data_IF_519098188557
#
_entry.id   IF_519098188557
#
_cell.length_a   1.000
_cell.length_b   1.000
_cell.length_c   1.000
_cell.angle_alpha   90.00
_cell.angle_beta   90.00
_cell.angle_gamma   90.00
#
_symmetry.space_group_name_H-M   'P 1'
#
loop_
_entity.id
_entity.type
_entity.pdbx_description
1 polymer ?
#
# COMPACT_ATOMS: atom_id res chain seq x y z
N UNK A 1 -6.27 -14.09 25.00
CA UNK A 1 -6.15 -12.68 23.90
C UNK A 1 -4.80 -12.32 23.68
N UNK A 2 -3.81 -13.32 23.19
CA UNK A 2 -2.36 -12.77 22.96
C UNK A 2 -1.60 -13.18 22.07
N UNK A 3 -2.67 -12.85 20.43
CA UNK A 3 -1.87 -13.59 19.38
C UNK A 3 -1.55 -11.84 19.09
N UNK A 4 -2.36 -11.10 18.97
CA UNK A 4 -1.80 -9.33 18.28
C UNK A 4 -0.30 -9.28 18.11
N UNK A 5 0.30 -9.04 19.42
CA UNK A 5 1.75 -8.93 19.64
C UNK A 5 2.99 -9.34 18.89
N UNK A 6 2.88 -10.26 18.60
CA UNK A 6 3.42 -11.36 17.78
C UNK A 6 4.26 -11.06 16.40
N UNK A 7 2.63 -10.89 15.59
CA UNK A 7 2.95 -10.01 14.50
C UNK A 7 3.22 -8.54 14.22
N UNK A 8 2.91 -7.88 14.85
CA UNK A 8 3.66 -6.47 14.94
C UNK A 8 5.20 -6.67 15.20
N UNK A 9 5.86 -7.50 16.17
CA UNK A 9 7.72 -7.89 15.90
C UNK A 9 7.68 -8.33 14.73
N UNK A 10 7.43 -9.34 14.11
CA UNK A 10 7.87 -9.91 13.12
C UNK A 10 8.39 -9.17 11.89
N UNK A 11 6.87 -8.04 12.27
CA UNK A 11 7.00 -7.23 10.94
C UNK A 11 7.69 -6.43 10.80
N UNK A 12 8.25 -5.82 12.71
CA UNK A 12 9.45 -4.62 12.61
C UNK A 12 11.16 -5.39 12.25
N UNK A 13 10.88 -6.78 12.82
CA UNK A 13 12.21 -7.43 12.80
C UNK A 13 11.99 -7.37 11.25
N UNK A 14 11.51 -8.10 10.22
CA UNK A 14 11.73 -8.16 8.66
C UNK A 14 12.14 -6.69 7.67
N UNK A 15 11.30 -5.40 8.60
CA UNK A 15 11.16 -4.19 8.14
C UNK A 15 12.64 -3.68 8.32
N UNK A 16 13.02 -3.91 10.05
CA UNK A 16 14.50 -3.50 10.28
C UNK A 16 15.79 -4.41 9.03
N UNK A 17 15.62 -5.35 9.31
CA UNK A 17 16.34 -6.52 8.33
C UNK A 17 16.42 -5.98 6.91
N UNK A 18 15.23 -5.69 6.47
CA UNK A 18 15.47 -5.32 4.63
C UNK A 18 15.88 -3.82 4.64
N UNK A 19 15.35 -3.15 5.95
CA UNK A 19 16.07 -1.57 5.04
C UNK A 19 17.71 -1.39 5.65
N UNK A 20 18.41 -1.85 6.74
CA UNK A 20 19.56 -1.98 6.97
C UNK A 20 20.09 -2.70 5.52
N UNK A 21 19.66 -3.51 4.96
CA UNK A 21 20.11 -4.02 3.70
C UNK A 21 20.10 -3.38 2.48
N UNK A 22 19.32 -2.63 2.70
CA UNK A 22 19.29 -1.19 1.57
C UNK A 22 19.98 -0.51 1.98
N UNK A 23 20.10 0.18 2.97
CA UNK A 23 20.76 1.12 3.18
C UNK A 23 22.39 0.97 3.15
N UNK A 24 22.84 -0.68 3.67
CA UNK A 24 24.32 -1.02 3.50
C UNK A 24 24.47 -1.06 1.82
N UNK A 25 23.60 -1.35 0.97
CA UNK A 25 24.12 -1.41 -0.29
C UNK A 25 24.31 0.03 -1.16
N UNK A 26 23.48 1.05 -0.63
CA UNK A 26 23.35 2.14 -0.92
C UNK A 26 24.82 3.17 -0.16
N UNK A 27 24.95 2.97 0.93
CA UNK A 27 26.71 3.25 1.18
C UNK A 27 27.52 2.66 0.50
N UNK A 28 27.51 1.78 -0.25
CA UNK A 28 28.57 0.98 -0.79
C UNK A 28 28.93 1.59 -2.13
N UNK A 29 27.85 1.51 -3.18
CA UNK A 29 27.51 2.00 -4.25
C UNK A 29 27.79 3.51 -4.71
N UNK A 30 28.00 4.15 -3.22
CA UNK A 30 28.36 5.88 -3.39
C UNK A 30 28.91 6.50 -2.41
N UNK A 31 30.08 6.26 -1.85
CA UNK A 31 30.75 7.14 -1.04
C UNK A 31 30.63 8.33 -0.43
N UNK A 32 30.71 9.12 -1.57
CA UNK A 32 30.54 10.54 -1.50
C UNK A 32 28.98 10.90 -2.32
N UNK A 33 27.86 11.11 -0.92
CA UNK A 33 26.85 11.16 -1.42
C UNK A 33 26.78 12.91 -0.79
N UNK A 34 26.38 13.37 -1.41
CA UNK A 34 25.52 14.77 -1.43
C UNK A 34 24.60 14.60 -0.01
N UNK A 35 23.79 15.80 0.40
CA UNK A 35 22.96 15.77 1.73
C UNK A 35 21.50 15.09 1.36
N UNK A 36 21.18 15.78 -0.51
CA UNK A 36 20.08 15.61 -0.58
C UNK A 36 19.74 14.23 -1.48
N UNK A 37 20.95 13.83 -1.76
CA UNK A 37 21.09 12.13 -2.47
C UNK A 37 21.05 11.04 -1.05
N UNK A 38 21.82 11.67 0.07
CA UNK A 38 21.64 10.71 1.69
C UNK A 38 19.89 10.65 1.62
N UNK A 39 19.30 11.52 1.70
CA UNK A 39 17.92 11.83 1.94
C UNK A 39 16.82 11.26 1.07
N UNK A 40 17.64 11.16 -0.46
CA UNK A 40 16.56 9.86 -1.48
C UNK A 40 16.51 8.90 -1.16
N UNK A 41 17.81 8.50 -0.68
CA UNK A 41 18.38 6.87 -0.35
C UNK A 41 17.60 6.75 0.74
N UNK A 42 17.82 7.48 1.55
CA UNK A 42 16.86 6.91 3.08
C UNK A 42 15.76 6.42 2.67
N UNK A 43 14.89 7.12 2.19
CA UNK A 43 13.51 7.65 1.31
C UNK A 43 13.10 6.43 0.79
N UNK A 44 13.72 6.01 -0.13
CA UNK A 44 13.98 4.84 -1.13
C UNK A 44 14.02 3.81 -0.35
N UNK A 45 15.30 3.32 0.15
CA UNK A 45 15.56 2.29 0.91
C UNK A 45 14.45 1.92 2.06
N UNK A 46 13.88 2.75 2.59
CA UNK A 46 12.60 2.75 3.62
C UNK A 46 11.21 2.16 2.88
N UNK A 47 10.94 2.84 1.35
CA UNK A 47 9.95 2.29 0.68
C UNK A 47 9.81 1.45 -0.05
N UNK A 48 11.29 1.08 0.16
CA UNK A 48 11.31 -0.45 -0.81
C UNK A 48 11.40 -1.29 0.55
N UNK A 49 11.85 -1.40 1.53
CA UNK A 49 11.83 -2.31 2.42
C UNK A 49 10.48 -2.68 2.77
N UNK A 50 9.75 -1.58 3.11
CA UNK A 50 8.34 -1.79 3.75
C UNK A 50 7.29 -2.63 2.47
N UNK A 51 7.67 -2.41 1.29
CA UNK A 51 6.79 -2.84 0.19
C UNK A 51 7.16 -4.38 0.29
N UNK A 52 8.86 -4.71 0.44
CA UNK A 52 9.64 -6.04 0.11
C UNK A 52 9.56 -7.09 1.72
N UNK A 53 8.84 -6.45 3.06
CA UNK A 53 7.95 -7.28 3.98
C UNK A 53 6.72 -7.77 3.52
N UNK A 54 6.14 -7.21 2.86
CA UNK A 54 4.97 -8.13 2.55
C UNK A 54 5.49 -8.76 1.06
N UNK A 55 6.35 -9.54 0.53
CA UNK A 55 6.71 -9.98 -0.19
C UNK A 55 5.73 -10.29 -1.65
N UNK A 56 5.71 -8.71 -1.76
CA UNK A 56 4.65 -8.35 -2.97
C UNK A 56 3.23 -9.13 -2.93
N UNK A 57 2.68 -9.73 -1.75
CA UNK A 57 1.32 -10.29 -0.96
C UNK A 57 0.24 -9.26 -1.79
N UNK A 58 0.32 -7.89 -1.50
CA UNK A 58 -0.63 -7.08 -1.55
C UNK A 58 -0.68 -6.05 -3.04
N UNK A 59 -1.69 -5.21 -3.03
CA UNK A 59 -1.42 -4.66 -4.52
C UNK A 59 -0.99 -3.32 -3.62
N UNK A 60 -0.89 -2.60 -2.90
CA UNK A 60 -0.38 -1.55 -2.54
C UNK A 60 1.15 -1.80 -2.51
N UNK A 61 1.65 -2.72 -2.30
CA UNK A 61 3.03 -2.97 -2.21
C UNK A 61 3.50 -3.29 -3.32
N UNK A 62 2.98 -4.11 -4.69
CA UNK A 62 3.17 -4.20 -5.72
C UNK A 62 3.55 -2.96 -6.85
N UNK A 63 2.06 -2.50 -6.41
CA UNK A 63 2.64 -0.51 -6.66
C UNK A 63 2.88 -0.05 -6.61
N UNK A 64 3.77 0.05 -5.29
CA UNK A 64 4.86 1.06 -4.54
C UNK A 64 5.99 0.68 -5.41
N UNK A 65 6.16 -0.90 -5.39
CA UNK A 65 7.91 -1.13 -6.31
C UNK A 65 7.40 -0.73 -7.92
N UNK A 66 6.68 -0.91 -8.00
CA UNK A 66 6.42 -0.67 -9.55
C UNK A 66 6.93 0.95 -9.95
N UNK A 67 6.23 1.84 -9.23
CA UNK A 67 6.28 3.17 -9.12
C UNK A 67 7.89 3.62 -8.74
N UNK A 68 8.77 2.71 -7.75
CA UNK A 68 9.77 3.19 -7.61
C UNK A 68 10.61 2.60 -8.94
N UNK A 69 10.28 1.26 -9.21
CA UNK A 69 10.71 1.17 -10.77
C UNK A 69 10.96 1.78 -12.21
N UNK A 70 9.91 2.85 -12.10
CA UNK A 70 9.95 3.59 -13.34
C UNK A 70 10.90 5.10 -13.26
N UNK A 71 11.42 4.87 -11.82
CA UNK A 71 12.57 6.17 -12.26
C UNK A 71 13.66 5.37 -12.48
N UNK A 72 14.43 5.39 -13.89
CA UNK A 72 15.76 5.13 -14.60
C UNK A 72 16.82 5.30 -13.48
N UNK A 73 16.97 6.25 -12.66
CA UNK A 73 17.92 6.42 -11.74
C UNK A 73 18.35 5.55 -10.66
N UNK A 74 16.74 5.22 -10.39
CA UNK A 74 16.69 4.08 -8.88
C UNK A 74 16.32 2.67 -9.62
N UNK A 75 16.85 2.35 -11.07
CA UNK A 75 16.30 1.20 -11.34
C UNK A 75 17.63 -0.30 -11.34
N UNK A 76 18.31 0.67 -11.34
CA UNK A 76 19.90 -0.43 -11.02
C UNK A 76 20.03 -0.42 -9.19
N UNK A 77 19.68 0.22 -8.57
CA UNK A 77 19.11 0.56 -7.18
C UNK A 77 18.65 -0.42 -6.37
N UNK A 78 17.01 -0.73 -7.22
CA UNK A 78 16.05 -1.60 -7.34
C UNK A 78 16.36 -3.10 -7.50
N UNK A 79 17.55 -3.23 -8.90
CA UNK A 79 17.96 -4.42 -9.00
C UNK A 79 18.95 -5.36 -8.12
N UNK A 80 19.43 -4.69 -7.56
CA UNK A 80 21.25 -4.86 -6.93
C UNK A 80 20.14 -4.95 -5.20
N UNK A 81 19.41 -4.04 -4.58
CA UNK A 81 18.68 -4.81 -3.51
C UNK A 81 18.33 -5.95 -3.59
N UNK A 82 17.71 -6.43 -4.54
CA UNK A 82 16.23 -7.48 -5.11
C UNK A 82 17.38 -8.68 -5.34
N UNK A 83 18.48 -8.18 -5.99
CA UNK A 83 19.28 -9.30 -6.53
C UNK A 83 19.19 -11.18 -6.28
N UNK A 84 19.39 -10.94 -5.05
CA UNK A 84 19.51 -11.79 -3.73
C UNK A 84 18.26 -12.40 -3.46
N UNK A 85 17.00 -11.85 -3.90
CA UNK A 85 16.10 -12.53 -4.07
C UNK A 85 14.81 -12.87 -5.01
N UNK A 86 15.61 -13.94 -5.63
CA UNK A 86 14.82 -14.70 -6.90
C UNK A 86 13.60 -14.78 -7.06
N UNK A 87 12.48 -14.80 -5.73
CA UNK A 87 11.03 -14.75 -5.16
C UNK A 87 10.19 -13.15 -6.26
N UNK A 88 11.00 -12.31 -6.73
CA UNK A 88 10.42 -11.34 -6.48
C UNK A 88 10.61 -11.24 -8.21
N UNK A 89 11.76 -11.51 -9.12
CA UNK A 89 11.59 -11.17 -10.53
C UNK A 89 10.86 -12.50 -11.47
N UNK A 90 10.41 -13.23 -10.82
CA UNK A 90 9.57 -14.65 -11.07
C UNK A 90 8.08 -14.38 -11.20
N UNK A 91 7.86 -13.61 -10.40
CA UNK A 91 6.24 -13.62 -10.05
C UNK A 91 5.51 -12.14 -10.23
N UNK A 92 6.22 -11.06 -10.87
CA UNK A 92 5.90 -9.64 -11.21
C UNK A 92 4.95 -10.30 -12.63
N UNK A 93 5.66 -11.16 -13.54
CA UNK A 93 4.79 -12.02 -14.72
C UNK A 93 4.33 -13.28 -14.93
N UNK A 94 3.34 -13.68 -13.80
CA UNK A 94 2.45 -14.37 -13.62
C UNK A 94 1.44 -13.84 -12.46
N UNK A 95 0.00 -13.80 -13.60
CA UNK A 95 -1.15 -13.49 -12.79
C UNK A 95 -1.56 -11.82 -12.98
N UNK A 96 -1.57 -11.54 -14.36
CA UNK A 96 -2.16 -10.66 -15.00
C UNK A 96 -2.98 -11.56 -14.93
N UNK A 97 -3.82 -12.55 -14.20
CA UNK A 97 -5.40 -13.10 -14.42
C UNK A 97 -6.19 -11.87 -14.94
N UNK A 98 -6.95 -12.07 -16.05
CA UNK A 98 -8.03 -11.63 -16.37
C UNK A 98 -9.29 -11.52 -15.43
N UNK A 99 -10.21 -10.74 -15.23
CA UNK A 99 -11.20 -11.13 -14.50
C UNK A 99 -12.15 -10.81 -15.94
N UNK A 100 -12.10 -12.18 -16.69
CA UNK A 100 -13.24 -12.33 -17.35
C UNK A 100 -14.31 -12.62 -16.64
N UNK A 101 -15.21 -11.99 -16.12
CA UNK A 101 -16.46 -12.54 -16.11
C UNK A 101 -17.74 -11.07 -16.85
N UNK A 102 -17.57 -11.36 -18.40
CA UNK A 102 -18.76 -11.35 -18.94
C UNK A 102 -19.41 -11.53 -19.59
N UNK A 103 -20.07 -12.81 -18.67
CA UNK A 103 -21.29 -13.31 -18.83
C UNK A 103 -22.51 -12.27 -18.32
N UNK A 104 -22.34 -10.87 -19.10
CA UNK A 104 -23.76 -10.31 -18.87
C UNK A 104 -24.96 -10.87 -19.44
N UNK A 105 -25.61 -12.07 -19.41
CA UNK A 105 -26.94 -12.26 -20.62
C UNK A 105 -28.27 -10.78 -20.22
N UNK A 106 -28.54 -10.63 -21.42
CA UNK A 106 -29.20 -9.37 -21.51
C UNK A 106 -30.36 -9.27 -21.68
N UNK A 107 -31.30 -10.19 -20.36
CA UNK A 107 -32.21 -10.44 -19.76
C UNK A 107 -32.59 -9.77 -18.21
N UNK A 108 -31.35 -8.94 -17.87
CA UNK A 108 -31.44 -8.61 -16.41
C UNK A 108 -31.67 -7.15 -16.28
N UNK A 109 -31.67 -6.58 -17.35
CA UNK A 109 -32.51 -5.02 -17.33
C UNK A 109 -33.48 -4.23 -17.11
N UNK A 110 -34.29 -5.50 -17.28
CA UNK A 110 -36.05 -5.23 -16.85
C UNK A 110 -36.81 -5.67 -15.75
N UNK A 111 -35.81 -6.09 -15.19
CA UNK A 111 -35.92 -6.38 -13.24
C UNK A 111 -35.91 -5.24 -12.52
N UNK A 112 -34.60 -4.23 -12.62
CA UNK A 112 -34.75 -3.20 -11.99
C UNK A 112 -35.91 -1.57 -12.40
N UNK A 113 -36.37 -1.86 -13.47
CA UNK A 113 -37.42 -0.65 -13.60
C UNK A 113 -38.96 -1.36 -12.59
N UNK A 114 -39.26 -2.09 -12.56
CA UNK A 114 -39.82 -2.64 -12.09
C UNK A 114 -39.70 -2.53 -10.04
N UNK A 115 -38.50 -2.75 -9.90
CA UNK A 115 -38.09 -2.90 -8.01
C UNK A 115 -38.24 -1.19 -8.22
N UNK A 116 -37.85 -0.32 -9.03
CA UNK A 116 -37.88 1.30 -8.35
C UNK A 116 -39.44 1.48 -8.87
N UNK A 117 -40.34 1.23 -9.36
CA UNK A 117 -41.49 1.55 -9.02
C UNK A 117 -42.30 1.21 -7.69
N UNK A 118 -41.81 -0.45 -7.43
CA UNK A 118 -42.24 -0.61 -6.04
C UNK A 118 -41.65 0.23 -5.02
N UNK A 119 -40.31 0.30 -4.95
CA UNK A 119 -39.68 1.15 -4.01
C UNK A 119 -41.12 2.52 -3.88
N UNK A 120 -41.10 3.12 -4.73
CA UNK A 120 -41.65 4.25 -4.46
C UNK A 120 -43.39 3.97 -4.05
N UNK A 121 -43.56 2.98 -3.67
CA UNK A 121 -45.37 2.41 -3.11
C UNK A 121 -45.14 1.88 -1.85
N UNK A 122 -44.01 1.52 -1.64
CA UNK A 122 -43.28 1.34 0.07
C UNK A 122 -42.57 2.47 0.69
N UNK A 123 -43.84 3.54 0.93
CA UNK A 123 -43.56 4.19 2.33
C UNK A 123 -42.90 5.30 2.71
N UNK A 124 -41.20 5.13 2.03
CA UNK A 124 -40.16 5.41 2.65
C UNK A 124 -40.64 7.46 2.16
N UNK A 125 -40.53 8.03 3.56
CA UNK A 125 -41.22 9.52 2.58
C UNK A 125 -39.52 10.15 1.89
N UNK A 126 -40.23 11.34 1.34
CA UNK A 126 -38.95 11.97 0.44
C UNK A 126 -37.75 12.16 1.22
N UNK A 127 -37.70 12.50 1.92
CA UNK A 127 -36.52 12.49 3.42
C UNK A 127 -35.55 11.27 3.44
N UNK A 128 -36.38 10.19 3.92
CA UNK A 128 -35.19 9.35 4.08
C UNK A 128 -34.38 8.96 2.46
N UNK A 129 -34.76 9.04 1.02
CA UNK A 129 -34.79 8.71 0.10
C UNK A 129 -33.27 9.57 -0.18
N UNK A 130 -33.36 11.24 -0.04
CA UNK A 130 -32.86 12.24 0.22
C UNK A 130 -31.20 11.48 1.35
N UNK A 131 -31.49 11.28 1.84
CA UNK A 131 -31.27 10.85 3.53
C UNK A 131 -29.65 9.99 3.02
N UNK A 132 -30.30 8.57 2.20
CA UNK A 132 -29.65 7.78 1.77
C UNK A 132 -28.77 8.15 0.57
N UNK A 133 -29.42 9.46 -0.04
CA UNK A 133 -28.62 9.73 -0.92
C UNK A 133 -27.34 10.39 -0.91
N UNK A 134 -27.68 11.17 0.55
CA UNK A 134 -26.54 12.48 0.69
C UNK A 134 -25.40 11.37 1.80
N UNK A 135 -25.94 10.18 2.08
CA UNK A 135 -25.17 9.19 2.67
C UNK A 135 -24.08 9.02 1.62
N UNK A 136 -24.74 8.14 0.72
CA UNK A 136 -23.79 7.69 -0.66
C UNK A 136 -22.86 8.00 -0.99
N UNK A 137 -23.01 9.55 -1.50
CA UNK A 137 -22.30 10.90 -1.95
C UNK A 137 -21.41 11.18 -0.83
N UNK A 138 -21.79 10.85 0.14
CA UNK A 138 -20.24 11.44 1.22
C UNK A 138 -19.09 9.81 1.76
N UNK A 139 -20.33 8.97 1.76
CA UNK A 139 -19.15 7.27 1.03
C UNK A 139 -18.08 7.54 0.15
N UNK A 140 -18.98 7.86 -1.09
CA UNK A 140 -18.04 7.59 -2.53
C UNK A 140 -17.28 8.75 -2.53
N UNK A 141 -17.20 10.18 -1.84
CA UNK A 141 -16.03 10.88 -1.92
C UNK A 141 -15.09 10.56 -1.12
N UNK A 142 -15.42 10.11 0.19
CA UNK A 142 -14.23 9.33 1.09
C UNK A 142 -14.10 8.08 0.87
N UNK A 143 -14.24 7.22 0.26
CA UNK A 143 -13.63 6.26 -0.78
C UNK A 143 -12.61 6.47 -1.60
N UNK A 144 -12.92 7.96 -2.97
CA UNK A 144 -12.31 8.47 -3.60
C UNK A 144 -10.89 8.94 -2.77
N UNK A 145 -11.12 9.83 -2.07
CA UNK A 145 -9.89 10.54 -1.01
C UNK A 145 -8.90 9.40 -0.73
N UNK A 146 -9.46 8.60 -0.32
CA UNK A 146 -8.96 6.70 0.25
C UNK A 146 -8.33 6.32 -0.77
N UNK A 147 -8.54 6.22 -2.10
CA UNK A 147 -8.09 5.64 -3.44
C UNK A 147 -7.20 6.44 -3.81
N UNK A 148 -7.09 7.77 -3.10
CA UNK A 148 -5.38 8.59 -4.02
C UNK A 148 -4.62 8.28 -2.74
N UNK A 149 -4.92 7.98 -1.65
CA UNK A 149 -3.64 7.96 -0.34
C UNK A 149 -3.52 6.77 -0.41
N UNK A 150 -3.44 5.40 -0.83
CA UNK A 150 -3.22 4.28 -0.49
C UNK A 150 -2.46 3.93 -2.16
N UNK A 151 -1.06 3.48 -2.39
CA UNK A 151 -0.75 2.93 -3.12
C UNK A 151 -1.57 2.19 -4.37
N UNK A 152 -1.98 2.46 -5.39
CA UNK A 152 -2.79 1.50 -6.27
C UNK A 152 -4.37 1.31 -5.88
N UNK A 153 -4.11 2.30 -5.16
CA UNK A 153 -5.76 2.67 -4.86
C UNK A 153 -6.66 2.81 -5.54
N UNK A 154 -6.50 3.50 -6.67
CA UNK A 154 -7.87 3.80 -7.74
C UNK A 154 -7.75 2.73 -8.22
N UNK A 155 -7.62 1.33 -8.55
CA UNK A 155 -7.48 0.15 -9.27
C UNK A 155 -8.48 -0.73 -8.31
N UNK A 156 -8.32 -0.34 -7.01
CA UNK A 156 -8.97 -1.14 -6.30
C UNK A 156 -10.77 -1.32 -5.48
N UNK A 157 -11.39 -2.44 -5.72
CA UNK A 157 -12.56 -2.44 -5.31
C UNK A 157 -12.68 -2.22 -3.78
N UNK A 158 -14.20 -1.62 -3.63
CA UNK A 158 -14.16 -0.99 -1.88
C UNK A 158 -14.01 -2.07 -0.88
N UNK A 159 -14.16 -3.04 -0.83
CA UNK A 159 -13.56 -4.11 -0.16
C UNK A 159 -12.40 -4.46 0.34
N UNK A 160 -11.95 -4.26 -1.09
CA UNK A 160 -10.13 -4.57 -0.82
C UNK A 160 -9.51 -3.50 -0.77
N UNK A 161 -9.65 -2.37 -0.71
CA UNK A 161 -9.57 -0.97 -0.41
C UNK A 161 -9.13 -1.03 0.89
N UNK A 162 -10.29 -1.33 1.69
CA UNK A 162 -10.57 -0.96 3.35
C UNK A 162 -9.36 -2.19 3.80
N UNK A 163 -9.38 -3.38 2.96
CA UNK A 163 -8.25 -4.34 3.78
C UNK A 163 -7.10 -4.02 3.97
N UNK A 164 -6.42 -3.66 1.98
CA UNK A 164 -5.27 -3.02 1.15
C UNK A 164 -4.51 -1.68 2.49
N UNK A 165 -5.93 -0.92 2.79
CA UNK A 165 -5.45 0.69 3.78
C UNK A 165 -5.34 0.17 5.31
N UNK A 166 -5.75 -0.94 5.87
CA UNK A 166 -5.27 -1.41 7.19
C UNK A 166 -4.24 -1.92 6.60
N UNK A 167 -3.80 -2.91 6.11
CA UNK A 167 -2.39 -2.80 5.99
C UNK A 167 -1.23 -2.35 5.59
N UNK A 168 -1.86 -1.15 5.02
CA UNK A 168 -0.76 -0.03 4.84
C UNK A 168 -0.38 0.79 6.03
N UNK A 169 -1.47 1.14 6.46
CA UNK A 169 -1.24 1.90 7.89
C UNK A 169 -0.49 0.72 9.13
N UNK A 170 -0.63 -0.09 9.09
CA UNK A 170 0.66 -1.59 9.93
C UNK A 170 1.58 -1.32 9.52
N UNK A 171 2.09 -1.36 8.22
CA UNK A 171 3.22 -0.78 7.72
C UNK A 171 3.58 0.36 7.91
N UNK A 172 3.21 1.85 7.61
CA UNK A 172 3.71 2.83 7.64
C UNK A 172 3.91 2.88 9.24
N UNK A 173 2.93 2.16 10.23
CA UNK A 173 3.46 2.36 11.93
C UNK A 173 4.58 1.70 12.17
N UNK A 174 5.09 0.51 11.92
CA UNK A 174 6.39 -0.04 11.60
C UNK A 174 7.28 0.92 10.92
N UNK A 175 7.36 1.53 9.98
CA UNK A 175 8.75 2.39 9.31
C UNK A 175 8.39 4.06 10.15
N UNK A 176 7.87 4.16 10.83
CA UNK A 176 7.94 5.51 11.42
C UNK A 176 8.29 4.98 12.69
N UNK A 177 7.69 3.97 13.66
CA UNK A 177 8.43 3.31 14.72
C UNK A 177 9.87 3.07 14.31
N UNK A 178 10.51 2.65 13.89
CA UNK A 178 12.01 2.14 13.32
C UNK A 178 12.66 3.50 13.37
N UNK A 179 12.20 4.38 12.47
CA UNK A 179 13.02 5.73 11.99
C UNK A 179 12.85 6.65 13.02
N UNK A 180 11.87 6.31 14.02
CA UNK A 180 12.23 7.21 16.11
C UNK A 180 13.36 6.80 16.43
N UNK A 181 13.21 5.12 16.38
CA UNK A 181 13.81 4.96 17.75
C UNK A 181 15.57 4.92 17.15
N UNK A 182 15.78 4.81 15.83
CA UNK A 182 16.94 4.91 15.12
C UNK A 182 17.07 6.75 15.61
N UNK A 183 16.39 7.49 14.86
CA UNK A 183 16.81 9.38 15.26
C UNK A 183 16.81 9.65 16.91
N UNK A 184 16.38 8.79 17.91
CA UNK A 184 16.47 9.02 19.26
C UNK A 184 17.99 8.29 19.69
N UNK A 185 18.44 7.45 19.24
CA UNK A 185 19.51 6.49 19.75
C UNK A 185 20.85 7.65 18.98
N UNK A 186 20.41 7.93 17.31
CA UNK A 186 21.70 8.64 17.00
C UNK A 186 21.98 10.10 18.20
N UNK A 187 20.69 10.30 18.10
CA UNK A 187 20.77 11.60 19.34
C UNK A 187 21.65 11.35 20.72
N UNK A 188 21.46 10.39 21.21
CA UNK A 188 22.08 9.93 22.51
C UNK A 188 23.22 9.49 22.32
N UNK A 189 24.13 9.24 21.18
CA UNK A 189 25.20 9.07 20.93
C UNK A 189 25.55 10.50 20.77
N UNK A 190 25.19 11.03 20.18
CA UNK A 190 26.28 12.50 20.36
C UNK A 190 26.13 13.35 21.65
N UNK A 191 25.47 13.14 22.56
CA UNK A 191 25.66 13.03 23.51
C UNK A 191 26.89 12.89 24.38
N UNK A 192 27.62 11.34 23.89
CA UNK A 192 28.71 10.70 24.86
C UNK A 192 29.70 10.90 24.31
N UNK A 193 29.95 11.91 23.96
CA UNK A 193 31.31 11.92 23.10
C UNK A 193 32.08 13.80 23.42
#
# INVERSE_FOLDING_TARGET
MKARTGYSTSLKREFLKRWINGLHIYSNLKKDMSILERKRAIKLSADVAIASTRNASTLWSRTLMANISKNETNESLVEQIFSDSEVIKKRASIRLMACSNRITSKKIVRRSHITKIRARKMGLGPHAVKASYIAKKLVKNRTQVLKSLVPGGQNMGEVSLIKETLDYIASLRVQVDVMRRLASAAEHSTWSL
#
